data_IF_022534105166
#
_entry.id   IF_022534105166
#
_cell.length_a   1.000
_cell.length_b   1.000
_cell.length_c   1.000
_cell.angle_alpha   90.00
_cell.angle_beta   90.00
_cell.angle_gamma   90.00
#
_symmetry.space_group_name_H-M   'P 1'
#
loop_
_entity.id
_entity.type
_entity.pdbx_description
1 polymer ?
#
# COMPACT_ATOMS: atom_id res chain seq x y z
N UNK A 1 -17.76 8.14 4.45
CA UNK A 1 -16.73 9.05 4.95
C UNK A 1 -15.43 9.65 3.66
N UNK A 2 -14.99 10.57 3.58
CA UNK A 2 -13.85 10.87 2.89
C UNK A 2 -12.21 10.05 3.31
N UNK A 3 -11.52 9.60 3.05
CA UNK A 3 -10.54 8.43 3.08
C UNK A 3 -9.89 8.78 3.97
N UNK A 4 -9.37 10.86 4.08
CA UNK A 4 -8.91 11.57 4.93
C UNK A 4 -9.47 11.18 6.32
N UNK A 5 -10.55 11.46 6.40
CA UNK A 5 -11.63 11.20 7.82
C UNK A 5 -11.54 9.55 8.15
N UNK A 6 -11.40 8.83 8.08
CA UNK A 6 -11.48 7.17 8.40
C UNK A 6 -10.01 6.98 8.50
N UNK A 7 -8.93 7.04 7.54
CA UNK A 7 -7.67 7.60 8.37
C UNK A 7 -7.08 7.89 9.50
N UNK A 8 -7.24 9.63 9.25
CA UNK A 8 -7.31 10.41 10.59
C UNK A 8 -8.05 9.67 11.87
N UNK A 9 -9.28 9.10 11.84
CA UNK A 9 -9.68 8.50 12.75
C UNK A 9 -9.09 7.05 13.38
N UNK A 10 -7.98 5.91 12.53
CA UNK A 10 -8.01 5.00 12.44
C UNK A 10 -6.49 5.12 12.88
N UNK A 11 -5.61 6.23 12.46
CA UNK A 11 -4.57 6.07 12.57
C UNK A 11 -3.59 7.60 13.60
N UNK A 12 -5.22 7.93 13.98
CA UNK A 12 -5.08 9.25 15.04
C UNK A 12 -4.23 10.52 14.49
N UNK A 13 -4.68 10.17 12.99
CA UNK A 13 -3.66 11.70 12.45
C UNK A 13 -4.15 12.56 12.06
N UNK A 14 -4.27 14.05 12.02
CA UNK A 14 -4.74 15.16 12.04
C UNK A 14 -5.27 15.34 10.15
N UNK A 15 -5.91 15.83 9.39
CA UNK A 15 -6.67 16.01 8.85
C UNK A 15 -5.60 16.73 7.23
N UNK A 16 -4.56 17.61 7.92
CA UNK A 16 -3.23 18.08 7.17
C UNK A 16 -2.60 16.67 7.03
N UNK A 17 -2.10 16.07 8.18
CA UNK A 17 -1.40 14.94 7.71
C UNK A 17 -2.14 13.38 7.10
N UNK A 18 -3.67 13.19 7.19
CA UNK A 18 -4.05 12.90 6.13
C UNK A 18 -3.87 12.84 4.77
N UNK A 19 -4.18 14.33 4.46
CA UNK A 19 -4.06 14.68 3.17
C UNK A 19 -2.38 14.81 2.76
N UNK A 20 -1.63 14.61 3.03
CA UNK A 20 -0.35 14.34 3.20
C UNK A 20 -0.12 13.24 2.53
N UNK A 21 -0.63 12.28 3.09
CA UNK A 21 -0.20 10.23 3.08
C UNK A 21 -1.22 10.11 1.60
N UNK A 22 -2.53 10.65 1.87
CA UNK A 22 -3.28 10.56 0.24
C UNK A 22 -2.40 10.98 -0.68
N UNK A 23 -1.46 12.28 -0.53
CA UNK A 23 -1.03 12.69 -1.93
C UNK A 23 0.13 11.66 -1.89
N UNK A 24 0.79 11.42 -0.63
CA UNK A 24 1.97 10.00 -1.10
C UNK A 24 1.38 8.90 -1.80
N UNK A 25 0.39 8.23 -1.37
CA UNK A 25 -0.28 7.13 -2.23
C UNK A 25 -0.73 7.37 -3.35
N UNK A 26 -1.31 8.54 -3.80
CA UNK A 26 -1.55 8.98 -5.37
C UNK A 26 -0.09 8.82 -5.65
N UNK A 27 1.12 10.03 -5.63
CA UNK A 27 2.59 9.94 -6.24
C UNK A 27 2.70 8.37 -5.94
N UNK A 28 2.77 7.42 -4.98
CA UNK A 28 3.50 6.51 -5.13
C UNK A 28 2.91 5.09 -6.32
N UNK A 29 1.52 5.25 -6.64
CA UNK A 29 0.68 4.29 -7.40
C UNK A 29 1.36 5.10 -8.58
N UNK A 30 1.80 6.53 -9.20
CA UNK A 30 1.60 6.73 -10.38
C UNK A 30 3.05 6.74 -10.46
N UNK A 31 3.90 6.33 -9.62
CA UNK A 31 5.27 5.68 -9.52
C UNK A 31 5.87 4.59 -10.21
N UNK A 32 4.20 3.81 -9.79
CA UNK A 32 4.57 3.03 -10.35
C UNK A 32 3.73 2.38 -12.01
N UNK A 33 2.78 3.74 -12.30
CA UNK A 33 1.99 2.87 -13.06
C UNK A 33 3.07 3.87 -14.26
N UNK A 34 4.12 4.78 -14.58
CA UNK A 34 4.90 5.49 -14.79
C UNK A 34 6.31 4.48 -14.96
N UNK A 35 6.50 3.52 -14.26
CA UNK A 35 7.69 2.60 -15.06
C UNK A 35 7.57 1.75 -16.18
N UNK A 36 8.45 1.22 -16.50
CA UNK A 36 8.15 0.75 -18.15
C UNK A 36 7.71 -1.09 -17.42
N UNK A 37 6.75 -1.70 -18.04
CA UNK A 37 6.07 -2.64 -17.73
C UNK A 37 7.33 -3.88 -17.84
N UNK A 38 8.62 -3.62 -18.58
CA UNK A 38 9.56 -4.75 -18.33
C UNK A 38 10.78 -4.24 -16.83
N UNK A 39 10.44 -3.07 -16.36
CA UNK A 39 10.93 -2.66 -14.86
C UNK A 39 10.21 -3.49 -13.85
N UNK A 40 8.99 -3.05 -13.53
CA UNK A 40 7.62 -3.06 -12.82
C UNK A 40 7.93 -4.75 -11.78
N UNK A 41 8.54 -5.98 -13.05
CA UNK A 41 8.64 -7.21 -12.52
C UNK A 41 10.06 -7.49 -12.18
N UNK A 42 10.56 -6.73 -12.27
CA UNK A 42 12.18 -7.23 -11.58
C UNK A 42 11.71 -6.67 -9.66
N UNK A 43 12.48 -7.58 -9.24
CA UNK A 43 13.03 -7.36 -7.43
C UNK A 43 13.59 -6.62 -7.35
N UNK A 44 14.48 -5.65 -7.81
CA UNK A 44 15.21 -4.72 -7.72
C UNK A 44 14.20 -3.12 -7.80
N UNK A 45 13.25 -3.50 -8.59
CA UNK A 45 12.00 -2.13 -8.61
C UNK A 45 10.92 -2.50 -7.62
N UNK A 46 10.35 -4.02 -7.25
CA UNK A 46 9.91 -4.03 -6.35
C UNK A 46 9.75 -3.59 -5.02
N UNK A 47 11.65 -3.73 -4.37
CA UNK A 47 12.18 -3.70 -3.51
C UNK A 47 12.45 -2.03 -3.32
N UNK A 48 12.77 -1.13 -4.13
CA UNK A 48 12.50 0.26 -4.50
C UNK A 48 11.10 0.61 -4.07
N UNK A 49 9.91 0.16 -4.48
CA UNK A 49 8.99 0.60 -4.48
C UNK A 49 8.38 0.42 -3.24
N UNK A 50 8.71 -0.76 -2.77
CA UNK A 50 8.13 -1.83 -1.15
C UNK A 50 8.92 -0.67 -0.55
N UNK A 51 10.24 -0.20 -0.50
CA UNK A 51 10.51 0.78 0.31
C UNK A 51 10.27 2.11 0.61
N UNK A 52 9.72 2.81 -0.51
CA UNK A 52 9.05 3.80 -0.85
C UNK A 52 7.87 3.89 -0.01
N UNK A 53 7.56 2.82 -0.19
CA UNK A 53 6.04 3.01 0.59
C UNK A 53 6.27 2.98 1.82
N UNK A 54 7.52 1.87 2.51
CA UNK A 54 7.70 2.00 4.17
C UNK A 54 7.77 3.28 4.47
N UNK A 55 8.85 3.65 3.91
CA UNK A 55 9.42 5.18 4.39
C UNK A 55 8.21 6.12 4.41
N UNK A 56 7.29 6.65 3.29
CA UNK A 56 6.00 7.32 3.18
C UNK A 56 5.06 6.72 4.50
N UNK A 57 4.51 5.60 4.75
CA UNK A 57 3.69 5.23 5.83
C UNK A 57 4.55 5.46 7.22
N UNK A 58 5.83 5.22 7.19
CA UNK A 58 6.42 5.81 8.39
C UNK A 58 6.42 6.86 9.13
N UNK A 59 6.38 7.45 8.19
CA UNK A 59 6.69 9.33 8.25
C UNK A 59 4.93 9.70 8.88
N UNK A 60 3.85 8.74 8.75
CA UNK A 60 2.90 8.89 9.65
C UNK A 60 2.46 8.12 11.03
N UNK A 61 4.19 7.44 11.31
CA UNK A 61 3.84 6.26 12.90
C UNK A 61 2.90 5.17 12.39
N UNK A 62 3.05 4.64 10.78
CA UNK A 62 2.81 3.25 10.84
C UNK A 62 4.03 2.56 10.42
N UNK A 63 3.70 1.33 11.83
CA UNK A 63 4.87 0.72 11.72
C UNK A 63 4.03 -0.70 11.53
N UNK A 64 4.86 -1.31 11.29
CA UNK A 64 5.10 -2.75 11.22
C UNK A 64 3.63 -3.70 11.41
N UNK A 65 3.33 -3.31 12.41
CA UNK A 65 1.91 -3.69 13.03
C UNK A 65 1.15 -3.60 12.59
N UNK A 66 0.98 -2.29 12.47
CA UNK A 66 -0.10 -1.83 11.71
C UNK A 66 -0.55 -1.22 10.24
N UNK A 67 1.04 -2.17 9.31
CA UNK A 67 0.47 -1.73 7.58
C UNK A 67 -0.53 -2.84 7.33
N UNK A 68 -0.36 -3.83 7.89
CA UNK A 68 -1.73 -4.81 6.99
C UNK A 68 -3.20 -4.57 7.48
N UNK A 69 -3.42 -4.09 8.92
CA UNK A 69 -4.70 -3.18 8.99
C UNK A 69 -5.20 -2.19 8.14
N UNK A 70 -3.80 -1.62 7.47
CA UNK A 70 -3.48 0.07 6.54
C UNK A 70 -3.78 -0.37 5.69
N UNK A 71 -3.35 -1.82 4.52
CA UNK A 71 -3.26 -2.37 3.46
C UNK A 71 -4.43 -2.78 3.25
N UNK A 72 -5.11 -3.29 3.94
CA UNK A 72 -6.43 -3.83 4.38
C UNK A 72 -7.48 -2.81 3.98
N UNK A 73 -7.69 -1.72 5.07
CA UNK A 73 -8.30 -0.48 4.54
C UNK A 73 -8.10 0.11 3.43
N UNK A 74 -6.95 0.16 2.82
CA UNK A 74 -6.85 0.96 1.32
C UNK A 74 -7.30 -0.07 0.39
N UNK A 75 -6.87 -1.40 0.62
CA UNK A 75 -8.39 -2.59 -0.41
C UNK A 75 -9.71 -2.50 0.12
N UNK A 76 -10.36 -2.30 0.88
CA UNK A 76 -11.43 -1.88 0.68
C UNK A 76 -11.89 -0.30 0.28
N UNK A 77 -10.85 0.39 -0.20
CA UNK A 77 -11.45 1.52 -0.50
C UNK A 77 -10.76 1.36 -1.95
N UNK A 78 -12.13 1.32 -3.23
CA UNK A 78 -12.39 1.30 -4.68
C UNK A 78 -10.83 2.05 -4.89
N UNK A 79 -10.63 3.21 -4.89
CA UNK A 79 -9.65 3.82 -5.37
C UNK A 79 -7.75 3.70 -5.20
N UNK A 80 -8.11 3.12 -3.42
CA UNK A 80 -6.53 2.67 -3.73
C UNK A 80 -6.47 1.26 -3.44
N UNK A 81 -7.34 0.20 -3.97
CA UNK A 81 -7.38 -1.32 -4.06
C UNK A 81 -6.27 -2.06 -5.19
N UNK A 82 -6.40 -1.01 -5.93
CA UNK A 82 -5.03 -1.01 -7.13
C UNK A 82 -3.62 -0.55 -6.75
N UNK A 83 -3.80 -0.02 -5.55
CA UNK A 83 -2.37 0.45 -5.38
C UNK A 83 -1.97 -0.51 -4.25
N UNK A 84 -2.94 -1.21 -3.41
CA UNK A 84 -2.84 -2.44 -2.84
C UNK A 84 -2.06 -3.60 -3.58
N UNK A 85 -2.61 -4.21 -4.83
CA UNK A 85 -2.25 -4.68 -5.57
C UNK A 85 -1.17 -5.00 -6.11
N UNK A 86 -0.44 -3.73 -5.67
CA UNK A 86 0.93 -3.29 -6.27
C UNK A 86 2.05 -3.41 -5.40
N UNK A 87 1.59 -2.90 -3.77
CA UNK A 87 2.17 -2.88 -2.72
C UNK A 87 2.53 -4.09 -2.05
N UNK A 88 1.38 -5.03 -1.89
CA UNK A 88 1.62 -6.38 -1.60
C UNK A 88 2.50 -7.58 -2.23
N UNK A 89 2.15 -7.94 -3.68
CA UNK A 89 3.47 -8.61 -4.61
C UNK A 89 4.48 -7.84 -4.43
N UNK A 90 4.66 -6.51 -4.46
CA UNK A 90 6.05 -5.92 -4.23
C UNK A 90 6.88 -6.35 -3.42
N UNK A 91 5.86 -6.53 -2.09
CA UNK A 91 7.13 -6.80 -0.62
C UNK A 91 7.35 -7.86 -0.98
N UNK A 92 6.41 -9.50 -1.50
CA UNK A 92 7.01 -10.41 -1.55
C UNK A 92 8.12 -10.76 -2.78
N UNK A 93 7.96 -9.84 -3.89
CA UNK A 93 9.57 -9.65 -4.47
C UNK A 93 10.30 -9.23 -4.24
N UNK A 94 10.32 -8.37 -2.99
CA UNK A 94 11.19 -7.90 -2.57
C UNK A 94 12.05 -8.81 -1.50
N UNK A 95 11.43 -10.14 -1.26
CA UNK A 95 11.66 -11.55 -0.51
C UNK A 95 11.02 -10.86 1.25
N UNK A 96 9.86 -10.38 1.10
CA UNK A 96 9.42 -10.14 2.36
C UNK A 96 8.73 -11.30 2.77
N UNK A 97 8.29 -11.45 3.89
CA UNK A 97 7.53 -13.02 4.86
C UNK A 97 6.24 -12.98 4.57
N UNK A 98 6.29 -13.92 2.89
CA UNK A 98 4.38 -14.32 3.05
C UNK A 98 3.55 -14.52 3.90
N UNK A 99 4.07 -14.50 5.81
CA UNK A 99 3.07 -14.71 6.61
C UNK A 99 2.44 -13.35 6.93
N UNK A 100 3.11 -12.22 6.34
CA UNK A 100 2.35 -10.63 7.05
C UNK A 100 1.57 -9.85 6.19
N UNK A 101 1.12 -10.68 4.76
CA UNK A 101 -0.03 -9.94 4.40
C UNK A 101 -0.80 -11.02 3.42
N UNK A 102 -0.37 -12.18 4.40
CA UNK A 102 -1.14 -13.71 4.26
C UNK A 102 -2.89 -13.50 3.76
N UNK A 103 -2.93 -13.08 4.58
CA UNK A 103 -5.21 -12.84 4.93
C UNK A 103 -5.68 -11.91 4.13
N UNK A 104 -4.82 -10.83 3.36
CA UNK A 104 -5.27 -9.81 2.45
C UNK A 104 -5.03 -10.57 1.23
N UNK A 105 -3.48 -11.15 0.83
CA UNK A 105 -3.29 -11.35 -0.53
C UNK A 105 -4.29 -12.61 -0.82
N UNK A 106 -4.53 -13.29 0.34
CA UNK A 106 -5.70 -14.72 -0.22
C UNK A 106 -7.10 -13.96 -0.52
N UNK A 107 -7.21 -12.93 -0.03
CA UNK A 107 -8.79 -12.13 0.04
C UNK A 107 -8.39 -11.28 -1.50
N UNK A 108 -7.05 -10.78 -1.98
CA UNK A 108 -7.06 -10.24 -3.14
C UNK A 108 -7.24 -11.35 -4.41
N UNK A 109 -6.45 -12.60 -4.28
CA UNK A 109 -6.95 -13.62 -5.48
C UNK A 109 -8.23 -14.00 -5.05
N UNK A 110 -8.57 -14.09 -4.08
CA UNK A 110 -10.78 -14.56 -4.14
C UNK A 110 -11.59 -13.33 -4.65
N UNK A 111 -10.97 -12.03 -4.71
CA UNK A 111 -11.49 -11.21 -5.24
C UNK A 111 -11.61 -11.22 -6.82
N UNK A 112 -10.39 -11.43 -7.13
CA UNK A 112 -9.72 -12.03 -8.90
C UNK A 112 -10.53 -13.10 -9.85
N UNK A 113 -11.26 -13.89 -8.62
CA UNK A 113 -11.89 -15.09 -9.55
C UNK A 113 -13.10 -14.70 -9.68
N UNK A 114 -14.37 -13.57 -9.73
CA UNK A 114 -15.44 -13.37 -9.77
C UNK A 114 -15.61 -13.05 -10.84
#
# INVERSE_FOLDING_TARGET
MSFSEEVGQFFALTAAQSAQLETGLIALEQAFQQAESDVVNTPAFASRFYQKFQQLIRAFAIDENHVEAFLEHLYATERYRQLVTYIVPSYYAAGGDRKVFEELYQEMLSDEQI
#
